data_IF_486528531109
#
_entry.id   IF_486528531109
#
_cell.length_a   1.000
_cell.length_b   1.000
_cell.length_c   1.000
_cell.angle_alpha   90.00
_cell.angle_beta   90.00
_cell.angle_gamma   90.00
#
_symmetry.space_group_name_H-M   'P 1'
#
loop_
_entity.id
_entity.type
_entity.pdbx_description
1 polymer ?
#
# COMPACT_ATOMS: atom_id res chain seq x y z
N UNK A 1 16.30 1.31 -6.84
CA UNK A 1 16.68 1.94 -8.16
C UNK A 1 16.15 3.34 -8.07
N UNK A 2 17.02 3.85 -8.74
CA UNK A 2 17.20 5.22 -8.82
C UNK A 2 16.13 6.69 -9.45
N UNK A 3 14.96 6.19 -8.75
CA UNK A 3 13.86 6.18 -9.69
C UNK A 3 13.49 8.24 -9.90
N UNK A 4 14.46 8.96 -8.94
CA UNK A 4 15.04 10.85 -9.43
C UNK A 4 15.50 10.90 -10.59
N UNK A 5 15.69 9.95 -11.19
CA UNK A 5 16.29 9.74 -12.65
C UNK A 5 15.60 10.67 -13.70
N UNK A 6 14.56 10.34 -13.52
CA UNK A 6 13.33 10.53 -14.18
C UNK A 6 13.07 12.16 -14.58
N UNK A 7 13.58 12.93 -13.37
CA UNK A 7 13.78 14.40 -13.19
C UNK A 7 15.32 15.20 -13.43
N UNK A 8 15.76 14.32 -12.86
CA UNK A 8 17.57 14.68 -13.37
C UNK A 8 17.72 14.67 -14.85
N UNK A 9 17.64 13.73 -15.64
CA UNK A 9 18.15 13.82 -17.19
C UNK A 9 16.71 13.52 -18.08
N UNK A 10 17.16 13.67 -19.33
CA UNK A 10 15.87 13.78 -20.74
C UNK A 10 14.99 12.14 -20.25
N UNK A 11 14.49 12.39 -20.52
CA UNK A 11 13.21 11.30 -19.93
C UNK A 11 13.42 9.56 -20.79
N UNK A 12 14.11 10.18 -22.19
CA UNK A 12 14.71 8.57 -22.86
C UNK A 12 15.77 8.43 -22.41
N UNK A 13 16.70 8.87 -21.80
CA UNK A 13 17.58 8.57 -21.13
C UNK A 13 17.47 7.88 -19.82
N UNK A 14 16.45 8.10 -19.05
CA UNK A 14 15.77 8.32 -17.74
C UNK A 14 15.35 6.52 -17.98
N UNK A 15 14.91 6.22 -19.26
CA UNK A 15 14.06 5.23 -19.30
C UNK A 15 15.40 4.11 -19.66
N UNK A 16 16.36 4.49 -20.49
CA UNK A 16 17.24 3.30 -20.70
C UNK A 16 18.17 3.05 -19.33
N UNK A 17 18.72 3.84 -18.23
CA UNK A 17 19.45 3.95 -17.31
C UNK A 17 18.17 3.18 -16.45
N UNK A 18 17.02 3.16 -16.12
CA UNK A 18 15.96 2.09 -15.36
C UNK A 18 15.94 0.59 -16.06
N UNK A 19 16.17 0.93 -17.45
CA UNK A 19 16.21 -1.11 -17.84
C UNK A 19 17.43 -1.85 -17.79
N UNK A 20 18.48 -0.58 -17.57
CA UNK A 20 20.11 -1.02 -17.08
C UNK A 20 20.14 -1.70 -15.89
N UNK A 21 19.04 -0.60 -14.64
CA UNK A 21 18.87 -1.06 -13.37
C UNK A 21 18.40 -2.46 -13.17
N UNK A 22 17.83 -2.68 -13.94
CA UNK A 22 16.46 -3.67 -13.85
C UNK A 22 17.29 -4.86 -14.79
N UNK A 23 18.54 -4.89 -15.12
CA UNK A 23 19.25 -6.06 -16.46
C UNK A 23 18.61 -6.63 -17.07
N UNK A 24 17.89 -5.77 -18.10
CA UNK A 24 16.99 -6.16 -18.75
C UNK A 24 18.21 -5.97 -19.92
N UNK A 25 18.42 -6.56 -21.16
CA UNK A 25 19.54 -6.69 -22.19
C UNK A 25 18.37 -5.62 -23.53
N UNK A 26 18.43 -4.26 -23.71
CA UNK A 26 18.03 -4.18 -24.12
C UNK A 26 18.47 -3.26 -25.42
N UNK A 27 18.00 -4.04 -27.09
CA UNK A 27 18.78 -3.26 -28.32
C UNK A 27 18.15 -1.81 -28.30
N UNK A 28 19.12 -0.65 -27.84
CA UNK A 28 18.58 0.46 -27.94
C UNK A 28 18.40 1.23 -29.15
N UNK A 29 17.73 1.89 -29.65
CA UNK A 29 17.28 3.01 -30.63
C UNK A 29 17.68 4.08 -30.21
N UNK A 30 18.31 5.13 -31.16
CA UNK A 30 18.01 6.32 -30.94
C UNK A 30 17.47 7.66 -31.87
N UNK A 31 15.79 6.76 -31.08
CA UNK A 31 15.20 7.72 -31.75
C UNK A 31 14.52 9.44 -31.14
N UNK A 32 14.71 10.12 -31.96
CA UNK A 32 14.01 11.43 -31.69
C UNK A 32 12.57 11.15 -31.33
N UNK A 33 11.91 11.90 -30.59
CA UNK A 33 10.24 11.71 -29.98
C UNK A 33 9.67 11.94 -31.19
N UNK A 34 8.41 11.12 -31.24
CA UNK A 34 7.86 11.05 -32.59
C UNK A 34 6.25 11.41 -31.80
N UNK A 35 5.42 12.06 -32.85
CA UNK A 35 3.82 11.42 -32.61
C UNK A 35 3.48 10.52 -32.32
N UNK A 36 2.00 10.11 -31.61
CA UNK A 36 1.29 8.80 -31.55
C UNK A 36 0.84 8.94 -32.99
N UNK A 37 0.59 9.99 -33.97
CA UNK A 37 -0.17 9.26 -35.06
C UNK A 37 0.90 9.44 -36.15
N UNK A 38 2.12 8.90 -35.69
CA UNK A 38 2.96 8.51 -36.52
C UNK A 38 3.33 7.30 -36.27
N UNK A 39 3.36 7.11 -34.89
CA UNK A 39 3.27 4.92 -34.78
C UNK A 39 1.73 4.27 -34.92
N UNK A 40 0.82 4.86 -34.73
CA UNK A 40 -0.37 4.26 -34.40
C UNK A 40 -0.98 4.15 -35.94
N UNK A 41 -1.23 3.19 -36.30
CA UNK A 41 -1.97 3.37 -37.72
C UNK A 41 -3.42 4.08 -37.28
N UNK A 42 -4.18 4.68 -38.54
CA UNK A 42 -5.97 5.08 -38.76
C UNK A 42 -6.44 3.81 -38.03
N UNK A 43 -6.47 2.25 -38.06
CA UNK A 43 -6.76 1.56 -37.68
C UNK A 43 -7.33 1.56 -36.01
N UNK A 44 -5.93 2.20 -35.54
CA UNK A 44 -6.06 1.77 -34.32
C UNK A 44 -5.76 3.02 -33.18
N UNK A 45 -5.06 4.12 -34.00
CA UNK A 45 -5.73 5.60 -33.26
C UNK A 45 -6.95 5.73 -33.40
N UNK A 46 -7.51 6.16 -32.57
CA UNK A 46 -9.14 7.50 -32.43
C UNK A 46 -8.75 8.52 -31.98
N UNK A 47 -8.44 9.30 -32.53
CA UNK A 47 -8.99 11.10 -32.37
C UNK A 47 -10.09 11.29 -30.64
N UNK A 48 -9.48 10.76 -29.89
CA UNK A 48 -10.35 11.17 -28.43
C UNK A 48 -9.38 12.06 -27.43
N UNK A 49 -10.31 12.35 -26.25
CA UNK A 49 -9.28 12.75 -25.19
C UNK A 49 -8.33 12.21 -24.32
N UNK A 50 -8.74 11.00 -24.67
CA UNK A 50 -7.53 9.88 -24.52
C UNK A 50 -6.18 10.21 -24.69
N UNK A 51 -6.38 9.90 -26.01
CA UNK A 51 -5.27 10.00 -27.40
C UNK A 51 -4.67 11.63 -27.50
N UNK A 52 -5.78 12.49 -27.07
CA UNK A 52 -5.03 13.97 -26.69
C UNK A 52 -4.16 14.25 -25.42
N UNK A 53 -4.35 13.31 -24.72
CA UNK A 53 -3.38 13.15 -23.70
C UNK A 53 -1.75 13.21 -23.72
N UNK A 54 -1.66 12.21 -25.05
CA UNK A 54 -0.15 12.23 -24.84
C UNK A 54 0.32 12.76 -26.10
N UNK A 55 1.62 13.51 -25.18
CA UNK A 55 2.54 14.67 -25.53
C UNK A 55 3.94 13.86 -26.78
N UNK A 56 4.87 13.49 -26.25
CA UNK A 56 5.66 13.03 -27.29
C UNK A 56 5.80 11.06 -26.69
N UNK A 57 5.80 10.12 -27.76
CA UNK A 57 6.23 9.05 -28.02
C UNK A 57 7.89 8.75 -28.52
N UNK A 58 8.55 7.84 -27.53
CA UNK A 58 10.05 7.65 -27.97
C UNK A 58 9.72 5.86 -28.02
N UNK A 59 10.47 5.65 -28.89
CA UNK A 59 10.44 3.92 -29.17
C UNK A 59 12.05 3.97 -28.79
N UNK A 60 11.74 3.08 -27.63
CA UNK A 60 13.13 2.87 -26.74
C UNK A 60 14.05 1.79 -27.27
N UNK A 61 13.68 0.67 -27.61
CA UNK A 61 14.10 -0.33 -28.09
C UNK A 61 13.98 -1.17 -27.79
N UNK A 62 13.93 -2.71 -27.90
CA UNK A 62 13.57 -4.26 -28.34
C UNK A 62 14.35 -4.93 -27.59
N UNK A 63 13.49 -5.73 -26.84
CA UNK A 63 14.59 -7.32 -26.42
C UNK A 63 13.98 -8.73 -26.72
N UNK A 64 14.58 -9.24 -27.22
CA UNK A 64 14.85 -10.29 -27.99
C UNK A 64 15.92 -11.41 -28.19
N UNK A 65 15.88 -12.64 -28.05
CA UNK A 65 17.25 -13.77 -27.70
C UNK A 65 18.61 -13.00 -28.35
N UNK A 66 18.31 -11.99 -29.70
CA UNK A 66 19.45 -11.35 -29.96
C UNK A 66 20.15 -10.92 -29.23
N UNK A 67 19.27 -9.57 -28.08
CA UNK A 67 19.60 -8.85 -27.24
C UNK A 67 19.95 -9.55 -25.80
N UNK A 68 19.71 -10.74 -25.79
CA UNK A 68 20.31 -11.52 -24.64
C UNK A 68 21.72 -11.80 -24.88
N UNK A 69 22.01 -12.24 -26.26
CA UNK A 69 23.37 -12.47 -27.26
C UNK A 69 24.31 -11.96 -26.86
N UNK A 70 23.71 -10.30 -26.85
CA UNK A 70 24.61 -9.35 -27.02
C UNK A 70 24.33 -8.96 -28.53
N UNK A 71 23.85 -9.58 -29.46
CA UNK A 71 23.80 -9.53 -30.88
C UNK A 71 22.35 -8.18 -31.30
N UNK A 72 22.40 -6.93 -32.46
CA UNK A 72 21.54 -6.54 -32.76
C UNK A 72 20.16 -7.13 -33.61
N UNK A 73 19.03 -6.75 -32.69
CA UNK A 73 17.40 -6.87 -33.24
C UNK A 73 17.45 -7.26 -34.72
N UNK A 74 15.82 -8.01 -34.58
CA UNK A 74 15.70 -7.46 -36.00
C UNK A 74 14.62 -6.29 -36.01
N UNK A 75 14.27 -5.53 -37.32
CA UNK A 75 13.77 -4.40 -37.05
C UNK A 75 12.12 -5.04 -37.07
N UNK A 76 11.23 -3.96 -36.26
CA UNK A 76 9.96 -4.71 -35.86
C UNK A 76 9.37 -5.28 -36.88
N UNK A 77 9.40 -4.33 -37.98
CA UNK A 77 8.45 -4.01 -39.43
C UNK A 77 8.70 -5.70 -39.94
N UNK A 78 9.62 -6.33 -40.07
CA UNK A 78 10.48 -7.41 -40.16
C UNK A 78 9.20 -8.53 -39.51
N UNK A 79 9.04 -8.47 -38.10
CA UNK A 79 8.63 -9.76 -37.52
C UNK A 79 7.20 -10.03 -38.10
N UNK A 80 6.90 -11.17 -38.57
CA UNK A 80 5.56 -11.80 -39.03
C UNK A 80 5.03 -12.97 -38.27
N UNK A 81 5.61 -13.40 -37.33
CA UNK A 81 5.42 -14.43 -36.85
C UNK A 81 5.61 -14.23 -35.32
N UNK A 82 4.95 -14.96 -34.57
CA UNK A 82 4.91 -14.96 -32.87
C UNK A 82 5.93 -15.32 -31.77
N UNK A 83 6.68 -14.54 -31.41
CA UNK A 83 7.65 -14.29 -30.16
C UNK A 83 8.48 -13.91 -30.56
N UNK A 84 9.33 -13.17 -30.82
CA UNK A 84 10.93 -13.04 -31.10
C UNK A 84 10.94 -12.03 -30.03
N UNK A 85 10.38 -11.21 -29.25
CA UNK A 85 11.13 -10.13 -28.53
C UNK A 85 9.89 -9.03 -27.85
N UNK A 86 10.09 -8.37 -27.16
CA UNK A 86 8.98 -7.15 -26.76
C UNK A 86 9.69 -6.10 -27.32
N UNK A 87 9.41 -4.90 -27.33
CA UNK A 87 8.81 -3.82 -27.47
C UNK A 87 9.09 -2.81 -26.31
N UNK A 88 9.87 -1.91 -26.23
CA UNK A 88 9.62 -1.28 -25.16
C UNK A 88 9.47 0.39 -25.68
N UNK A 89 8.53 1.11 -25.14
CA UNK A 89 8.21 2.84 -25.81
C UNK A 89 8.17 3.45 -24.22
N UNK A 90 8.21 4.81 -24.22
CA UNK A 90 8.22 5.72 -23.28
C UNK A 90 7.55 6.84 -24.28
N UNK A 91 6.48 6.98 -23.02
CA UNK A 91 5.34 8.15 -23.54
C UNK A 91 5.07 9.50 -22.26
N UNK A 92 5.15 10.60 -23.07
CA UNK A 92 5.11 11.44 -21.61
C UNK A 92 3.53 11.84 -22.20
N UNK A 93 2.79 12.67 -20.92
CA UNK A 93 1.45 12.65 -21.33
C UNK A 93 1.14 14.50 -20.64
N UNK A 94 0.47 14.69 -21.46
CA UNK A 94 0.25 16.60 -21.03
C UNK A 94 -0.69 16.28 -19.49
N UNK A 95 -0.53 17.25 -18.81
CA UNK A 95 -1.74 18.01 -17.54
C UNK A 95 -2.86 17.59 -18.17
N UNK A 96 -3.75 17.03 -17.44
CA UNK A 96 -5.47 16.54 -17.42
C UNK A 96 -5.89 18.22 -17.04
N UNK A 97 -7.07 18.89 -17.30
CA UNK A 97 -7.84 19.76 -16.27
C UNK A 97 -7.75 19.37 -15.50
N UNK A 98 -7.95 20.63 -14.62
CA UNK A 98 -7.98 20.48 -13.41
C UNK A 98 -7.44 20.10 -12.25
N UNK A 99 -6.32 19.67 -13.26
CA UNK A 99 -4.53 18.80 -11.80
C UNK A 99 -4.71 17.67 -11.82
N UNK A 100 -6.03 17.02 -12.57
CA UNK A 100 -5.95 15.77 -12.55
C UNK A 100 -4.88 14.86 -13.39
N UNK A 101 -4.53 13.81 -12.20
CA UNK A 101 -3.52 12.75 -13.07
C UNK A 101 -4.58 11.74 -14.16
N UNK A 102 -3.82 11.21 -14.91
CA UNK A 102 -4.49 9.97 -15.64
C UNK A 102 -4.96 8.57 -15.31
N UNK A 103 -6.25 9.08 -15.89
CA UNK A 103 -6.75 7.52 -15.43
C UNK A 103 -6.46 6.14 -15.55
N UNK A 104 -6.64 5.10 -14.79
CA UNK A 104 -6.74 4.16 -15.21
C UNK A 104 -6.86 3.62 -16.53
N UNK A 105 -8.08 3.96 -16.53
CA UNK A 105 -8.76 3.89 -18.08
C UNK A 105 -8.00 4.25 -19.39
N UNK A 106 -7.47 5.36 -19.40
CA UNK A 106 -6.72 6.00 -20.73
C UNK A 106 -5.53 5.74 -20.58
N UNK A 107 -4.91 5.09 -18.95
CA UNK A 107 -3.80 4.53 -19.68
C UNK A 107 -3.41 3.19 -20.17
N UNK A 108 -4.52 2.57 -19.91
CA UNK A 108 -5.24 1.08 -20.45
C UNK A 108 -5.40 1.42 -22.02
N UNK A 109 -6.41 2.46 -22.15
CA UNK A 109 -6.45 2.55 -23.98
C UNK A 109 -5.09 2.39 -24.93
N UNK A 110 -4.60 3.55 -23.74
CA UNK A 110 -3.41 3.91 -25.11
C UNK A 110 -2.31 2.63 -24.81
N UNK A 111 -2.17 1.78 -23.86
CA UNK A 111 -1.45 0.62 -23.55
C UNK A 111 -1.92 -0.62 -24.49
N UNK A 112 -3.57 -0.79 -25.06
CA UNK A 112 -4.24 -1.67 -25.98
C UNK A 112 -4.13 -1.28 -27.28
N UNK A 113 -3.95 0.01 -27.52
CA UNK A 113 -3.91 0.76 -28.97
C UNK A 113 -2.17 0.53 -29.39
N UNK A 114 -0.86 0.57 -28.40
CA UNK A 114 0.07 -0.09 -29.17
C UNK A 114 -0.18 -1.51 -29.61
N UNK A 115 -0.54 -2.10 -28.38
CA UNK A 115 -0.39 -3.57 -28.37
C UNK A 115 -1.62 -4.08 -29.58
N UNK A 116 -2.57 -3.52 -30.31
CA UNK A 116 -2.94 -4.11 -31.19
C UNK A 116 -2.38 -3.36 -32.50
N UNK A 117 -1.34 -2.31 -32.66
CA UNK A 117 -0.47 -1.80 -32.95
C UNK A 117 0.32 -3.17 -33.89
N UNK A 118 1.40 -3.33 -32.74
CA UNK A 118 2.00 -4.56 -32.72
C UNK A 118 1.69 -5.72 -32.58
N UNK A 119 0.54 -6.34 -33.47
CA UNK A 119 -0.25 -7.57 -33.23
C UNK A 119 0.81 -8.88 -32.87
N UNK A 120 2.01 -8.68 -33.66
CA UNK A 120 3.50 -10.06 -33.43
C UNK A 120 4.00 -9.97 -32.08
N UNK A 121 4.35 -8.34 -31.69
CA UNK A 121 5.25 -8.67 -30.55
C UNK A 121 4.67 -7.81 -29.42
N UNK A 122 4.79 -8.07 -28.22
CA UNK A 122 4.05 -7.78 -26.99
C UNK A 122 4.78 -6.20 -26.53
N UNK A 123 4.10 -5.09 -26.09
CA UNK A 123 4.70 -3.86 -26.25
C UNK A 123 4.23 -3.81 -24.75
N UNK A 124 5.72 -2.92 -23.98
CA UNK A 124 5.68 -2.39 -22.58
C UNK A 124 6.21 -1.03 -22.75
N UNK A 125 4.61 -0.21 -21.91
CA UNK A 125 5.03 1.32 -21.83
C UNK A 125 5.34 1.93 -20.83
N UNK A 126 6.05 2.78 -20.70
CA UNK A 126 6.50 3.21 -19.58
C UNK A 126 6.37 5.16 -19.93
N UNK A 127 5.31 5.41 -18.79
CA UNK A 127 4.56 6.26 -18.93
C UNK A 127 5.44 7.53 -17.94
N UNK A 128 5.24 8.83 -18.36
CA UNK A 128 5.52 9.93 -17.50
C UNK A 128 4.91 11.18 -17.56
N UNK A 129 4.16 11.26 -16.59
CA UNK A 129 2.89 12.41 -16.04
C UNK A 129 3.21 13.61 -15.08
N UNK A 130 2.68 14.80 -14.71
CA UNK A 130 2.57 15.52 -13.31
C UNK A 130 0.82 15.97 -12.99
N UNK A 131 1.10 15.92 -11.72
CA UNK A 131 0.21 17.02 -11.58
C UNK A 131 1.08 18.09 -10.77
N UNK A 132 0.41 19.58 -10.02
CA UNK A 132 1.18 20.64 -10.36
C UNK A 132 2.13 20.92 -8.99
N UNK A 133 2.17 19.36 -8.50
CA UNK A 133 3.23 19.34 -7.25
C UNK A 133 4.38 18.37 -7.17
N UNK A 134 3.68 17.20 -7.93
CA UNK A 134 4.95 15.93 -8.30
C UNK A 134 4.81 15.41 -9.72
N UNK A 135 5.80 14.88 -10.15
CA UNK A 135 5.59 13.64 -11.59
C UNK A 135 5.45 12.27 -10.97
N UNK A 136 4.91 11.57 -11.78
CA UNK A 136 4.88 10.26 -11.36
C UNK A 136 5.53 9.40 -12.80
N UNK A 137 5.95 8.43 -12.99
CA UNK A 137 6.07 6.84 -13.50
C UNK A 137 5.29 6.39 -13.41
N UNK A 138 4.42 5.65 -15.10
CA UNK A 138 3.76 4.55 -15.04
C UNK A 138 4.43 3.33 -15.73
N UNK A 139 4.26 1.94 -15.54
CA UNK A 139 4.65 0.65 -16.18
C UNK A 139 3.33 0.35 -16.92
N UNK A 140 3.22 -0.30 -17.98
CA UNK A 140 1.84 -0.86 -18.43
C UNK A 140 2.69 -1.90 -19.11
N UNK A 141 2.22 -3.00 -18.91
CA UNK A 141 2.05 -4.38 -19.58
C UNK A 141 0.94 -4.71 -19.78
N UNK A 142 0.52 -5.34 -21.69
CA UNK A 142 -0.62 -5.75 -21.96
C UNK A 142 -0.33 -7.79 -21.75
N UNK A 143 -1.25 -8.02 -21.23
CA UNK A 143 -1.40 -9.95 -21.86
C UNK A 143 -1.97 -9.75 -23.21
N UNK A 144 -1.22 -11.33 -23.85
CA UNK A 144 -1.66 -11.80 -25.21
C UNK A 144 -1.94 -12.94 -25.12
N UNK A 145 -3.27 -12.92 -26.00
CA UNK A 145 -4.16 -13.76 -26.13
C UNK A 145 -4.11 -14.56 -27.02
N UNK A 146 -4.13 -15.44 -27.46
CA UNK A 146 -4.40 -15.98 -28.92
C UNK A 146 -5.57 -15.99 -29.95
N UNK A 147 -6.33 -15.10 -30.91
CA UNK A 147 -7.18 -15.37 -30.88
C UNK A 147 -8.58 -16.51 -31.57
N UNK A 148 -9.32 -16.72 -30.72
CA UNK A 148 -10.49 -18.13 -31.43
C UNK A 148 -10.84 -17.83 -32.60
N UNK A 149 -10.79 -17.22 -33.30
CA UNK A 149 -10.52 -17.30 -34.49
C UNK A 149 -9.02 -17.60 -35.74
N UNK A 150 -9.21 -18.47 -36.15
CA UNK A 150 -7.88 -19.41 -36.61
C UNK A 150 -7.08 -18.31 -37.58
N UNK A 151 -8.31 -17.34 -38.35
CA UNK A 151 -8.45 -16.74 -39.65
C UNK A 151 -7.27 -15.41 -39.60
N UNK A 152 -7.86 -15.21 -38.20
CA UNK A 152 -7.21 -13.37 -37.31
C UNK A 152 -5.70 -14.15 -37.20
N UNK A 153 -4.33 -12.92 -37.60
CA UNK A 153 -3.38 -12.92 -37.83
C UNK A 153 -2.97 -12.42 -36.31
N UNK A 154 -1.79 -12.70 -35.56
CA UNK A 154 -0.92 -12.60 -34.66
C UNK A 154 -2.23 -12.66 -33.26
N UNK A 155 -2.30 -11.61 -32.43
CA UNK A 155 -2.65 -11.68 -31.10
C UNK A 155 -3.84 -10.94 -30.66
N UNK A 156 -4.35 -11.23 -29.53
CA UNK A 156 -5.94 -10.04 -29.27
C UNK A 156 -4.70 -9.59 -27.59
N UNK A 157 -4.88 -8.20 -27.72
CA UNK A 157 -4.89 -7.67 -26.71
C UNK A 157 -5.21 -7.50 -25.18
N UNK A 158 -5.04 -8.38 -23.95
CA UNK A 158 -6.19 -9.08 -23.28
C UNK A 158 -6.15 -7.67 -21.83
N UNK A 159 -5.76 -8.21 -20.39
CA UNK A 159 -5.69 -7.76 -19.36
C UNK A 159 -4.86 -6.23 -19.91
N UNK A 160 -4.74 -5.03 -19.00
CA UNK A 160 -3.39 -4.41 -19.01
C UNK A 160 -3.24 -4.74 -17.17
N UNK A 161 -2.16 -4.67 -16.75
CA UNK A 161 -1.30 -4.56 -15.88
C UNK A 161 -0.28 -3.33 -15.99
N UNK A 162 -0.88 -2.81 -14.92
CA UNK A 162 -0.45 -0.93 -14.70
C UNK A 162 -0.03 -0.81 -13.45
N UNK A 163 1.61 -0.59 -13.01
CA UNK A 163 2.11 0.00 -11.77
C UNK A 163 1.84 1.71 -11.65
N UNK A 164 0.84 2.05 -11.30
CA UNK A 164 0.77 3.31 -12.20
C UNK A 164 0.69 4.85 -10.62
N UNK A 165 1.37 5.72 -11.06
CA UNK A 165 1.19 6.92 -10.14
C UNK A 165 2.36 6.69 -9.11
N UNK A 166 3.62 6.53 -9.79
CA UNK A 166 4.61 6.25 -8.99
C UNK A 166 5.18 7.37 -8.55
N UNK A 167 5.45 8.35 -7.49
CA UNK A 167 5.49 9.42 -7.47
C UNK A 167 7.33 9.38 -7.59
N UNK A 168 8.19 10.10 -8.18
CA UNK A 168 9.66 9.82 -8.70
C UNK A 168 10.54 10.13 -7.91
N UNK A 169 9.68 11.45 -6.78
CA UNK A 169 10.78 11.68 -5.48
C UNK A 169 10.41 11.21 -4.20
N UNK A 170 9.03 10.52 -4.04
CA UNK A 170 8.57 10.22 -2.54
C UNK A 170 8.11 8.62 -2.94
N UNK A 171 8.62 7.80 -3.81
CA UNK A 171 8.11 6.53 -4.20
C UNK A 171 7.16 5.50 -2.61
N UNK A 172 6.09 5.67 -3.18
CA UNK A 172 5.57 4.51 -1.72
C UNK A 172 6.10 2.92 -2.21
N UNK A 173 6.47 2.97 -0.89
CA UNK A 173 7.06 1.85 -0.43
C UNK A 173 6.85 0.24 -1.07
N UNK A 174 5.21 -0.31 -1.43
CA UNK A 174 4.45 -0.91 -2.48
C UNK A 174 5.20 -0.64 -3.77
N UNK A 175 5.15 0.52 -4.69
CA UNK A 175 6.16 0.61 -5.59
C UNK A 175 7.47 0.25 -5.91
N UNK A 176 8.36 0.89 -4.87
CA UNK A 176 9.50 0.33 -4.68
C UNK A 176 9.90 -1.04 -4.33
N UNK A 177 9.05 -1.92 -3.51
CA UNK A 177 9.32 -3.28 -3.78
C UNK A 177 8.56 -3.96 -5.18
N UNK A 178 7.60 -3.30 -5.99
CA UNK A 178 7.33 -4.00 -7.30
C UNK A 178 8.39 -3.69 -7.99
N UNK A 179 8.74 -2.69 -8.23
CA UNK A 179 9.92 -2.11 -9.05
C UNK A 179 11.12 -2.92 -8.70
N UNK A 180 11.73 -2.72 -7.60
CA UNK A 180 12.67 -4.03 -7.32
C UNK A 180 12.26 -4.93 -7.64
N UNK A 181 11.13 -5.85 -7.57
CA UNK A 181 10.96 -7.26 -8.36
C UNK A 181 11.24 -7.50 -10.04
N UNK A 182 10.83 -6.24 -10.33
CA UNK A 182 11.34 -5.89 -11.98
C UNK A 182 12.43 -6.71 -12.53
N UNK A 183 13.22 -6.48 -11.89
CA UNK A 183 15.06 -6.67 -11.96
C UNK A 183 15.10 -8.21 -12.37
N UNK A 184 15.40 -8.75 -13.07
CA UNK A 184 15.74 -9.97 -13.17
C UNK A 184 16.96 -10.48 -13.07
N UNK A 185 16.59 -11.60 -12.37
CA UNK A 185 17.74 -12.84 -12.17
C UNK A 185 18.76 -12.70 -13.19
N UNK A 186 19.88 -12.77 -12.87
CA UNK A 186 21.09 -12.98 -14.50
C UNK A 186 21.87 -14.13 -13.81
N UNK A 187 21.81 -14.92 -12.63
CA UNK A 187 22.22 -15.91 -12.37
C UNK A 187 21.89 -17.23 -11.63
N UNK A 188 22.38 -18.59 -11.88
CA UNK A 188 21.53 -19.73 -11.16
C UNK A 188 20.23 -20.21 -11.47
N UNK A 189 19.66 -21.26 -10.77
CA UNK A 189 18.76 -21.74 -11.53
C UNK A 189 17.54 -21.14 -12.19
N UNK A 190 17.16 -19.86 -11.37
CA UNK A 190 16.08 -19.03 -11.80
C UNK A 190 16.37 -18.06 -12.87
N UNK A 191 17.37 -18.06 -13.60
CA UNK A 191 18.52 -17.07 -14.28
C UNK A 191 16.96 -16.74 -15.45
N UNK A 192 17.16 -15.69 -16.03
CA UNK A 192 16.41 -15.36 -16.93
C UNK A 192 17.42 -14.81 -18.39
N UNK A 193 17.34 -15.55 -19.41
CA UNK A 193 18.66 -15.63 -20.25
C UNK A 193 17.90 -15.47 -21.86
N UNK A 194 16.66 -15.61 -21.69
CA UNK A 194 15.99 -15.42 -23.43
C UNK A 194 14.83 -14.57 -22.67
N UNK A 195 14.07 -14.54 -24.07
CA UNK A 195 12.70 -13.08 -24.02
C UNK A 195 11.66 -14.07 -23.38
N UNK A 196 11.67 -15.33 -23.57
CA UNK A 196 10.52 -16.20 -23.42
C UNK A 196 10.51 -16.35 -21.72
N UNK A 197 11.91 -15.80 -21.32
CA UNK A 197 11.72 -16.26 -19.71
C UNK A 197 11.88 -14.66 -19.01
N UNK A 198 11.92 -13.59 -19.65
CA UNK A 198 11.96 -12.23 -19.57
C UNK A 198 10.15 -12.25 -19.42
N UNK A 199 9.87 -12.39 -20.43
CA UNK A 199 8.01 -12.34 -20.45
C UNK A 199 7.34 -13.22 -19.58
N UNK A 200 7.67 -14.44 -19.39
CA UNK A 200 7.12 -14.91 -17.97
C UNK A 200 7.53 -14.59 -16.53
N UNK A 201 8.88 -14.47 -16.52
CA UNK A 201 8.84 -13.90 -15.48
C UNK A 201 8.24 -12.24 -14.82
N UNK A 202 8.15 -11.50 -15.84
CA UNK A 202 7.28 -9.84 -16.08
C UNK A 202 5.68 -10.61 -15.44
N UNK A 203 5.27 -11.70 -16.44
CA UNK A 203 3.65 -11.75 -16.31
C UNK A 203 3.53 -12.38 -14.89
N UNK A 204 4.66 -13.34 -14.53
CA UNK A 204 4.63 -13.24 -13.01
C UNK A 204 4.66 -12.07 -11.60
N UNK A 205 5.40 -11.42 -11.93
CA UNK A 205 5.96 -10.31 -11.39
C UNK A 205 4.01 -9.02 -11.08
N UNK A 206 3.56 -8.99 -12.39
CA UNK A 206 2.71 -8.18 -12.65
C UNK A 206 1.07 -9.62 -11.97
N UNK A 207 1.74 -10.36 -11.98
CA UNK A 207 0.01 -11.46 -11.43
C UNK A 207 -0.47 -10.73 -10.08
N UNK A 208 -1.99 -10.30 -10.19
CA UNK A 208 -2.22 -9.47 -8.96
C UNK A 208 -2.59 -11.03 -7.90
N UNK A 209 -2.84 -11.85 -8.50
CA UNK A 209 -2.48 -12.81 -7.30
C UNK A 209 -1.28 -13.36 -6.88
N UNK A 210 -0.60 -12.97 -7.38
CA UNK A 210 0.85 -13.65 -6.45
C UNK A 210 1.64 -12.38 -5.25
N UNK A 211 0.88 -11.04 -6.15
CA UNK A 211 1.41 -9.56 -5.25
C UNK A 211 0.28 -10.04 -3.88
N UNK A 212 -0.86 -10.36 -4.26
CA UNK A 212 -2.41 -10.42 -3.31
C UNK A 212 -1.37 -11.73 -2.35
N UNK A 213 -0.83 -13.01 -2.60
CA UNK A 213 -0.78 -14.26 -2.00
C UNK A 213 0.33 -13.45 -0.66
N UNK A 214 1.20 -13.17 -1.81
CA UNK A 214 2.52 -12.37 -0.54
C UNK A 214 1.91 -11.47 0.40
N UNK A 215 1.14 -10.35 -0.06
CA UNK A 215 0.77 -9.52 0.92
C UNK A 215 -0.61 -10.10 2.21
N UNK A 216 -1.35 -11.35 1.69
CA UNK A 216 -2.12 -12.26 2.76
C UNK A 216 -1.00 -12.98 3.73
N UNK A 217 -0.18 -13.68 3.11
CA UNK A 217 0.63 -14.28 4.01
C UNK A 217 1.59 -13.32 5.12
N UNK A 218 2.06 -12.32 4.28
CA UNK A 218 2.59 -11.33 5.36
C UNK A 218 2.03 -10.73 6.40
N UNK A 219 0.32 -10.28 6.30
CA UNK A 219 -0.57 -10.27 7.13
C UNK A 219 -1.17 -11.49 7.85
N UNK A 220 -0.44 -12.95 7.39
CA UNK A 220 -1.22 -13.88 8.40
C UNK A 220 -0.25 -13.91 9.21
N UNK A 221 1.04 -14.33 8.92
CA UNK A 221 2.02 -13.71 9.55
C UNK A 221 2.40 -12.99 10.67
N UNK A 222 2.11 -11.91 10.47
CA UNK A 222 1.84 -10.58 11.52
C UNK A 222 0.75 -11.28 12.44
N UNK A 223 -0.58 -11.53 12.18
CA UNK A 223 -1.60 -11.74 13.15
C UNK A 223 -1.40 -12.85 14.17
N UNK A 224 -0.65 -14.38 13.39
CA UNK A 224 -0.38 -15.50 14.13
C UNK A 224 1.12 -14.99 15.55
N UNK A 225 1.86 -13.96 14.82
CA UNK A 225 2.65 -13.43 15.90
C UNK A 225 2.23 -12.75 16.80
N UNK A 226 1.36 -11.24 16.26
CA UNK A 226 0.25 -10.70 17.14
C UNK A 226 -0.28 -11.35 18.08
N UNK A 227 -1.06 -12.23 18.26
CA UNK A 227 -2.41 -12.78 18.58
C UNK A 227 -1.51 -13.36 20.21
N UNK A 228 0.17 -13.63 19.90
CA UNK A 228 1.23 -13.32 21.19
C UNK A 228 1.48 -12.78 22.02
N UNK A 229 1.49 -11.60 21.27
CA UNK A 229 2.80 -10.09 22.09
C UNK A 229 1.32 -9.29 22.88
N UNK A 230 0.18 -9.53 22.31
CA UNK A 230 -1.05 -8.87 22.99
C UNK A 230 -1.59 -9.43 24.12
N UNK A 231 -2.41 -8.62 25.16
CA UNK A 231 -3.44 -8.93 26.04
C UNK A 231 -4.39 -8.08 26.19
N UNK A 232 -5.54 -8.74 26.23
CA UNK A 232 -6.87 -7.42 25.85
C UNK A 232 -7.51 -8.08 27.69
N UNK A 233 -8.55 -7.02 28.23
CA UNK A 233 -9.03 -7.08 28.82
C UNK A 233 -9.98 -7.86 29.18
N UNK A 234 -10.49 -8.54 30.20
CA UNK A 234 -11.39 -9.56 30.48
C UNK A 234 -10.76 -10.96 30.00
N UNK A 235 -9.66 -11.10 29.75
CA UNK A 235 -8.67 -12.46 29.98
C UNK A 235 -9.39 -13.72 30.56
N UNK A 236 -9.44 -14.83 29.56
CA UNK A 236 -10.48 -15.53 30.72
C UNK A 236 -9.81 -16.08 31.34
N UNK A 237 -9.89 -16.84 32.60
CA UNK A 237 -9.86 -17.78 34.07
C UNK A 237 -9.76 -18.82 34.08
N UNK A 238 -9.22 -19.28 34.71
CA UNK A 238 -8.60 -21.14 34.82
C UNK A 238 -10.26 -21.24 35.42
N UNK A 239 -11.17 -20.77 35.89
CA UNK A 239 -12.57 -21.29 36.08
C UNK A 239 -13.17 -20.87 35.51
N UNK A 240 -13.25 -20.25 34.15
CA UNK A 240 -14.18 -20.27 32.83
C UNK A 240 -13.51 -21.27 32.02
N UNK A 241 -12.01 -22.01 31.89
CA UNK A 241 -12.02 -23.06 31.77
C UNK A 241 -12.19 -24.53 31.94
N UNK A 242 -12.17 -24.24 33.30
CA UNK A 242 -13.11 -25.56 33.91
C UNK A 242 -13.93 -25.76 33.96
N UNK A 243 -15.16 -24.78 33.75
CA UNK A 243 -16.16 -25.01 33.32
C UNK A 243 -16.72 -25.14 32.25
N UNK A 244 -16.10 -25.01 31.13
CA UNK A 244 -16.15 -25.10 29.56
C UNK A 244 -15.35 -26.52 29.34
N UNK A 245 -14.61 -26.90 30.39
CA UNK A 245 -13.52 -28.17 29.92
C UNK A 245 -12.74 -28.15 29.18
N UNK A 246 -11.92 -27.18 28.72
CA UNK A 246 -11.09 -26.69 27.78
C UNK A 246 -9.73 -26.20 28.83
N UNK A 247 -8.33 -26.43 27.68
CA UNK A 247 -7.37 -25.90 28.29
C UNK A 247 -7.44 -24.04 28.92
N UNK A 248 -6.87 -23.02 29.37
CA UNK A 248 -7.01 -22.09 29.61
C UNK A 248 -6.27 -21.06 28.31
N UNK A 249 -5.50 -21.97 28.04
CA UNK A 249 -4.61 -20.88 27.22
C UNK A 249 -4.98 -20.96 25.61
N UNK A 250 -5.97 -21.93 25.30
CA UNK A 250 -6.75 -22.01 24.13
C UNK A 250 -7.85 -20.90 24.34
N UNK A 251 -8.84 -20.59 25.19
CA UNK A 251 -9.15 -19.98 25.55
C UNK A 251 -8.54 -18.36 25.47
N UNK A 252 -7.57 -17.70 26.35
CA UNK A 252 -6.50 -17.04 25.93
C UNK A 252 -6.28 -16.89 24.48
N UNK A 253 -5.96 -17.47 23.63
CA UNK A 253 -5.62 -17.47 22.09
C UNK A 253 -6.75 -17.32 21.94
N UNK A 254 -8.00 -18.21 22.23
CA UNK A 254 -9.32 -17.47 21.39
C UNK A 254 -10.00 -16.19 21.19
N UNK A 255 -10.06 -15.67 22.57
CA UNK A 255 -9.98 -14.17 22.92
C UNK A 255 -9.07 -13.42 22.85
N UNK A 256 -7.51 -13.65 22.32
CA UNK A 256 -6.51 -12.70 21.67
C UNK A 256 -7.05 -12.39 20.46
N UNK A 257 -7.55 -13.53 19.62
CA UNK A 257 -7.64 -13.63 18.15
C UNK A 257 -8.68 -13.09 17.99
N UNK A 258 -9.72 -12.92 18.95
CA UNK A 258 -11.49 -12.23 18.26
C UNK A 258 -10.56 -10.67 18.55
N UNK A 259 -9.92 -10.16 19.29
CA UNK A 259 -9.41 -8.88 19.62
C UNK A 259 -8.76 -8.02 18.61
N UNK A 260 -7.66 -9.24 18.52
CA UNK A 260 -7.16 -8.76 17.20
C UNK A 260 -7.69 -9.04 16.11
N UNK A 261 -8.00 -8.99 15.38
CA UNK A 261 -9.14 -9.17 14.07
C UNK A 261 -10.02 -7.96 14.24
N UNK A 262 -10.50 -7.41 15.16
CA UNK A 262 -10.84 -6.38 15.96
C UNK A 262 -10.34 -5.38 15.43
N UNK A 263 -8.99 -5.01 16.11
CA UNK A 263 -8.04 -4.50 16.13
C UNK A 263 -7.50 -4.20 14.11
N UNK A 264 -7.36 -5.26 13.17
CA UNK A 264 -6.82 -5.01 12.02
C UNK A 264 -7.92 -4.55 11.48
N UNK A 265 -8.93 -4.52 11.44
CA UNK A 265 -10.18 -4.59 11.04
C UNK A 265 -10.39 -2.88 11.29
N UNK A 266 -10.49 -2.27 12.09
CA UNK A 266 -10.29 -1.15 12.73
C UNK A 266 -8.96 -0.31 12.19
N UNK A 267 -8.33 -0.97 11.83
CA UNK A 267 -6.59 -0.57 11.18
C UNK A 267 -6.81 -0.07 9.68
N UNK A 268 -7.65 -1.10 9.62
CA UNK A 268 -7.24 -1.37 7.79
C UNK A 268 -8.37 -0.19 7.19
N UNK A 269 -9.52 0.17 8.06
CA UNK A 269 -10.20 1.08 7.75
C UNK A 269 -9.76 2.31 7.93
N UNK A 270 -8.95 2.86 8.77
CA UNK A 270 -8.40 3.70 9.08
C UNK A 270 -6.85 3.92 8.61
N UNK A 271 -6.43 2.90 8.17
CA UNK A 271 -5.02 3.14 6.59
C UNK A 271 -5.87 3.77 5.78
N UNK A 272 -7.32 3.03 4.93
CA UNK A 272 -8.20 3.08 4.00
C UNK A 272 -8.22 5.23 3.83
N UNK A 273 -8.97 5.41 5.12
CA UNK A 273 -9.09 6.52 5.32
C UNK A 273 -7.87 7.89 5.50
N UNK A 274 -6.87 7.44 5.67
CA UNK A 274 -5.49 8.15 5.61
C UNK A 274 -5.08 8.17 4.08
N UNK A 275 -5.17 7.39 3.65
CA UNK A 275 -5.16 7.05 2.09
C UNK A 275 -5.78 7.96 1.66
N UNK A 276 -6.96 8.17 1.92
CA UNK A 276 -7.78 9.22 0.85
C UNK A 276 -7.77 10.71 1.66
N UNK A 277 -6.19 10.96 2.33
CA UNK A 277 -6.11 11.91 3.43
C UNK A 277 -6.67 12.91 4.32
N UNK A 278 -8.10 11.85 4.50
CA UNK A 278 -9.06 12.38 5.86
C UNK A 278 -8.32 11.70 7.10
N UNK A 279 -7.02 11.44 7.15
CA UNK A 279 -6.45 11.31 8.62
C UNK A 279 -4.99 11.97 8.64
N UNK A 280 -5.03 12.73 9.14
CA UNK A 280 -3.17 12.95 9.42
C UNK A 280 -2.19 12.12 9.09
N UNK A 281 -0.98 11.95 8.51
CA UNK A 281 -0.22 10.76 8.41
C UNK A 281 0.58 10.74 8.78
N UNK A 282 0.83 12.40 9.59
CA UNK A 282 1.72 12.31 10.91
C UNK A 282 1.46 11.20 12.22
N UNK A 283 -0.10 10.97 12.26
CA UNK A 283 -0.46 10.12 13.35
C UNK A 283 -0.13 8.37 13.06
N UNK A 284 0.69 7.79 11.74
CA UNK A 284 1.32 7.18 11.08
C UNK A 284 2.60 7.36 10.57
N UNK A 285 3.36 7.97 11.27
CA UNK A 285 4.96 8.60 10.65
C UNK A 285 5.51 8.67 12.36
N UNK A 286 6.74 8.08 12.45
CA UNK A 286 7.26 7.80 13.80
C UNK A 286 7.85 8.53 14.39
N UNK A 287 8.58 9.67 13.37
CA UNK A 287 9.58 10.39 13.34
C UNK A 287 8.45 11.59 13.65
N UNK A 288 7.49 12.01 13.17
CA UNK A 288 6.49 12.82 13.93
C UNK A 288 6.41 13.23 15.04
N UNK A 289 5.56 11.33 15.39
CA UNK A 289 5.34 11.32 16.83
C UNK A 289 5.97 11.14 17.87
N UNK A 290 7.17 11.03 17.35
CA UNK A 290 8.11 11.25 18.63
C UNK A 290 8.89 13.06 18.72
N UNK A 291 8.73 13.34 17.88
CA UNK A 291 9.19 14.94 17.51
C UNK A 291 7.89 15.71 17.63
N UNK A 292 6.80 15.45 17.78
CA UNK A 292 5.70 16.63 17.90
C UNK A 292 4.71 16.30 18.51
N UNK A 293 4.22 14.84 18.59
CA UNK A 293 2.85 14.43 19.49
C UNK A 293 3.03 13.84 20.59
N UNK A 294 3.71 12.67 20.87
CA UNK A 294 3.70 12.04 22.26
C UNK A 294 5.12 12.26 23.20
N UNK A 295 4.82 12.31 23.87
CA UNK A 295 5.88 12.77 25.16
C UNK A 295 7.02 11.23 25.05
N UNK A 296 6.73 10.21 24.88
CA UNK A 296 7.46 9.11 24.89
C UNK A 296 6.64 7.90 23.70
N UNK A 297 7.29 7.39 23.11
CA UNK A 297 6.68 6.17 22.48
C UNK A 297 7.66 5.17 22.09
N UNK A 298 7.88 3.19 22.37
CA UNK A 298 8.64 2.41 22.39
C UNK A 298 8.64 1.52 21.24
N UNK A 299 9.03 1.91 20.37
CA UNK A 299 8.39 1.45 18.53
C UNK A 299 9.50 0.12 18.44
N UNK A 300 10.68 0.02 19.14
CA UNK A 300 11.62 -1.17 18.86
C UNK A 300 11.75 -1.86 20.08
N UNK A 301 11.63 -3.43 19.08
CA UNK A 301 11.52 -4.79 20.42
C UNK A 301 12.72 -4.87 20.15
N UNK A 302 13.48 -4.89 21.53
CA UNK A 302 14.63 -5.52 22.36
C UNK A 302 14.78 -6.40 22.94
N UNK A 303 14.82 -8.03 23.11
CA UNK A 303 14.83 -8.83 23.93
C UNK A 303 15.81 -8.66 24.84
N UNK A 304 16.75 -8.26 24.88
CA UNK A 304 18.09 -8.12 25.50
C UNK A 304 18.45 -6.93 26.09
N UNK A 305 17.35 -5.89 25.87
CA UNK A 305 17.34 -4.64 26.39
C UNK A 305 16.72 -4.23 27.90
N UNK A 306 17.40 -3.56 29.00
CA UNK A 306 16.94 -3.34 30.12
C UNK A 306 15.72 -2.56 30.16
N UNK A 307 14.74 -2.03 28.77
CA UNK A 307 13.69 -1.52 28.88
C UNK A 307 12.38 -2.14 27.98
N UNK A 308 12.83 -3.99 27.90
CA UNK A 308 11.97 -4.64 27.53
C UNK A 308 10.05 -3.88 27.98
N UNK A 309 10.16 -3.71 28.61
CA UNK A 309 8.63 -3.55 29.58
C UNK A 309 8.32 -2.26 28.89
N UNK A 310 9.34 -1.33 28.79
CA UNK A 310 8.73 0.00 28.01
C UNK A 310 7.67 -0.22 27.08
N UNK A 311 7.70 -1.15 26.06
CA UNK A 311 6.90 -1.58 24.56
C UNK A 311 5.33 -1.67 25.21
N UNK A 312 5.59 -2.37 26.33
CA UNK A 312 4.70 -2.72 26.83
C UNK A 312 3.22 -1.77 27.82
N UNK A 313 3.59 -0.33 27.59
CA UNK A 313 2.95 0.40 28.08
C UNK A 313 1.92 1.30 26.60
N UNK A 314 1.93 0.53 25.74
CA UNK A 314 1.06 0.41 24.42
C UNK A 314 0.75 1.67 24.12
N UNK A 315 1.67 3.24 24.39
CA UNK A 315 1.39 4.14 24.06
C UNK A 315 0.62 4.89 23.05
N UNK A 316 1.10 4.01 21.51
CA UNK A 316 0.51 4.66 20.25
C UNK A 316 -0.97 3.77 20.38
N UNK A 317 -0.96 2.13 20.61
CA UNK A 317 -2.32 2.15 20.74
C UNK A 317 -3.15 2.53 21.51
N UNK A 318 -3.26 3.08 22.95
CA UNK A 318 -3.69 3.49 23.02
C UNK A 318 -4.39 5.71 23.48
N UNK A 319 -3.05 6.08 23.35
CA UNK A 319 -3.04 7.38 22.68
C UNK A 319 -3.60 7.86 21.23
N UNK A 320 -2.90 7.18 20.85
CA UNK A 320 -3.63 7.50 19.15
C UNK A 320 -4.44 7.04 18.40
N UNK A 321 -4.59 4.88 18.35
CA UNK A 321 -5.71 4.09 18.06
C UNK A 321 -6.92 4.56 18.60
N UNK A 322 -6.71 4.39 19.56
CA UNK A 322 -7.80 4.07 20.45
C UNK A 322 -9.44 5.44 20.62
N UNK A 323 -8.30 6.20 20.59
CA UNK A 323 -8.74 8.25 20.47
C UNK A 323 -9.16 8.13 19.36
N UNK A 324 -8.22 7.99 18.48
CA UNK A 324 -8.82 7.49 16.59
C UNK A 324 -10.21 6.94 16.61
N UNK A 325 -10.65 5.94 16.63
CA UNK A 325 -11.65 4.98 16.55
C UNK A 325 -12.03 6.18 17.03
N UNK A 326 -12.15 5.60 18.80
CA UNK A 326 -13.88 5.55 19.79
C UNK A 326 -14.03 7.04 19.65
N UNK A 327 -13.25 8.13 20.04
CA UNK A 327 -13.08 9.73 20.20
C UNK A 327 -13.00 10.22 18.88
N UNK A 328 -12.92 10.03 17.98
CA UNK A 328 -12.89 10.67 16.57
C UNK A 328 -14.09 10.26 15.51
N UNK A 329 -13.60 9.02 15.13
CA UNK A 329 -14.29 8.89 13.68
C UNK A 329 -16.02 7.90 14.88
N UNK A 330 -15.95 8.16 15.69
CA UNK A 330 -17.10 7.76 16.42
C UNK A 330 -17.54 8.97 16.71
N UNK A 331 -17.36 10.05 16.90
CA UNK A 331 -17.66 11.45 17.01
C UNK A 331 -17.77 12.94 16.50
N UNK A 332 -18.73 13.26 16.34
CA UNK A 332 -18.57 14.44 15.55
C UNK A 332 -18.09 15.69 16.24
N UNK A 333 -17.74 16.36 15.37
CA UNK A 333 -16.59 17.60 15.81
C UNK A 333 -17.34 18.57 16.66
N UNK A 334 -18.47 18.87 15.74
CA UNK A 334 -19.30 20.02 16.21
C UNK A 334 -20.76 19.46 16.32
N UNK A 335 -21.01 19.58 17.97
CA UNK A 335 -22.78 19.08 17.90
C UNK A 335 -23.66 19.99 17.10
N UNK A 336 -24.90 18.88 17.24
CA UNK A 336 -26.04 19.42 16.21
C UNK A 336 -26.94 19.15 17.22
N UNK A 337 -28.09 18.82 16.86
CA UNK A 337 -29.58 19.12 17.20
C UNK A 337 -29.84 17.19 17.38
N UNK A 338 -28.98 16.29 16.66
CA UNK A 338 -29.20 15.10 16.60
C UNK A 338 -28.72 14.30 17.64
N UNK A 339 -26.96 14.86 17.57
CA UNK A 339 -25.65 14.57 18.72
C UNK A 339 -25.26 15.88 19.51
N UNK A 340 -25.49 15.55 20.47
CA UNK A 340 -24.78 17.15 21.24
C UNK A 340 -23.51 16.28 21.77
N UNK A 341 -22.81 15.18 21.14
CA UNK A 341 -21.18 14.69 21.70
C UNK A 341 -20.55 16.21 20.69
N UNK A 342 -19.24 16.36 21.22
CA UNK A 342 -18.24 17.15 21.10
C UNK A 342 -16.58 16.95 21.32
N UNK A 343 -15.93 16.45 20.19
CA UNK A 343 -14.77 16.03 20.29
C UNK A 343 -13.86 16.77 20.83
N UNK A 344 -13.23 15.84 22.13
CA UNK A 344 -12.41 16.79 23.29
C UNK A 344 -11.61 15.71 23.96
N UNK A 345 -10.71 16.49 25.11
CA UNK A 345 -10.36 15.34 25.73
C UNK A 345 -11.34 15.39 27.17
N UNK A 346 -11.10 14.15 27.87
CA UNK A 346 -11.80 14.46 29.26
C UNK A 346 -11.45 15.56 30.42
N UNK A 347 -12.09 15.68 31.12
CA UNK A 347 -11.52 16.59 32.28
C UNK A 347 -10.81 16.01 33.23
N UNK A 348 -9.89 16.66 34.01
CA UNK A 348 -9.38 15.91 35.19
C UNK A 348 -10.38 16.41 36.58
N UNK A 349 -11.08 16.58 36.09
CA UNK A 349 -12.17 16.44 37.69
C UNK A 349 -13.30 14.86 37.58
N UNK A 350 -12.45 14.49 39.02
CA UNK A 350 -13.10 13.77 39.69
C UNK A 350 -13.74 12.49 39.21
N UNK A 351 -12.89 11.22 39.88
CA UNK A 351 -13.28 10.25 39.44
C UNK A 351 -15.44 9.48 39.06
N UNK A 352 -15.24 8.90 38.16
CA UNK A 352 -16.64 8.85 38.13
C UNK A 352 -17.81 9.28 37.29
N UNK A 353 -17.60 10.65 37.04
CA UNK A 353 -18.23 11.37 36.22
C UNK A 353 -18.75 11.23 34.90
N UNK A 354 -17.79 10.46 34.37
CA UNK A 354 -17.67 10.40 32.94
C UNK A 354 -17.32 8.45 32.98
N UNK A 355 -17.45 7.85 33.36
CA UNK A 355 -17.26 6.35 33.52
C UNK A 355 -17.70 5.94 32.02
N UNK A 356 -18.78 6.15 31.60
CA UNK A 356 -19.76 5.92 30.49
C UNK A 356 -19.23 6.37 29.66
N UNK A 357 -18.46 7.08 29.17
CA UNK A 357 -18.34 8.15 28.30
C UNK A 357 -17.44 8.06 27.27
N UNK A 358 -17.59 7.21 26.36
CA UNK A 358 -17.00 6.47 25.29
C UNK A 358 -16.45 7.05 24.18
N UNK A 359 -16.91 8.79 23.54
CA UNK A 359 -16.56 9.47 22.75
C UNK A 359 -15.84 10.71 22.71
N UNK A 360 -15.37 10.91 24.28
CA UNK A 360 -14.08 11.63 24.58
C UNK A 360 -12.99 11.08 24.83
N UNK A 361 -11.61 11.91 24.34
CA UNK A 361 -10.50 11.62 24.04
C UNK A 361 -9.63 11.51 25.86
N UNK A 362 -9.23 10.16 25.67
CA UNK A 362 -8.23 9.62 26.66
C UNK A 362 -6.96 9.58 26.47
N UNK A 363 -6.04 9.36 27.94
CA UNK A 363 -4.61 9.42 27.79
C UNK A 363 -4.14 10.51 27.34
N UNK A 364 -4.36 11.89 28.04
CA UNK A 364 -3.94 13.18 27.75
C UNK A 364 -2.69 13.43 27.97
N UNK A 365 -2.30 12.66 29.11
CA UNK A 365 -0.86 12.68 29.82
C UNK A 365 0.62 12.11 28.95
N UNK A 366 -0.49 11.94 27.54
CA UNK A 366 1.03 11.04 26.49
C UNK A 366 1.34 12.03 25.35
N UNK A 367 0.83 13.39 25.37
CA UNK A 367 0.96 13.76 24.60
C UNK A 367 1.58 15.64 24.82
N UNK A 368 2.20 15.59 24.05
CA UNK A 368 3.46 16.80 24.04
C UNK A 368 2.43 18.22 24.44
N UNK A 369 1.52 18.05 23.59
CA UNK A 369 0.49 19.26 23.50
C UNK A 369 -0.74 18.76 22.94
N UNK A 370 -1.78 18.30 23.58
CA UNK A 370 -2.82 17.96 23.77
C UNK A 370 -3.91 18.50 22.86
N UNK A 371 -4.19 20.24 22.72
CA UNK A 371 -4.45 20.89 21.74
C UNK A 371 -4.40 20.73 20.78
N UNK A 372 -3.02 20.64 20.61
CA UNK A 372 -2.46 20.58 19.09
C UNK A 372 -3.01 19.76 18.46
N UNK A 373 -2.96 18.58 19.12
CA UNK A 373 -3.37 17.07 18.57
C UNK A 373 -4.90 16.84 18.28
N UNK A 374 -6.03 17.84 19.12
CA UNK A 374 -7.55 17.67 19.04
C UNK A 374 -7.38 18.72 17.84
N UNK A 375 -6.95 20.04 17.66
CA UNK A 375 -6.89 20.68 16.04
C UNK A 375 -6.46 19.87 15.19
N UNK A 376 -5.39 19.25 15.49
CA UNK A 376 -5.16 18.51 13.98
C UNK A 376 -6.15 17.04 13.46
N UNK A 377 -6.82 16.57 14.20
CA UNK A 377 -7.42 15.62 14.00
C UNK A 377 -8.85 16.31 13.63
N UNK A 378 -9.73 17.55 13.98
CA UNK A 378 -10.88 18.17 14.11
C UNK A 378 -10.69 18.92 12.56
N UNK A 379 -9.51 18.93 11.84
CA UNK A 379 -9.33 19.82 10.74
C UNK A 379 -9.34 19.02 9.49
N UNK A 380 -9.30 17.72 9.86
CA UNK A 380 -9.49 16.76 9.04
C UNK A 380 -10.29 15.57 8.67
N UNK A 381 -10.37 15.02 10.24
CA UNK A 381 -10.78 13.52 10.38
C UNK A 381 -12.58 14.10 10.58
N UNK A 382 -13.05 12.83 9.59
CA UNK A 382 -14.73 12.92 9.56
C UNK A 382 -14.79 12.59 10.32
N UNK A 383 -16.11 12.27 10.87
CA UNK A 383 -17.42 11.34 11.71
C UNK A 383 -18.03 10.60 10.72
N UNK A 384 -17.95 9.36 10.93
CA UNK A 384 -18.42 8.33 10.39
C UNK A 384 -19.37 7.27 10.72
N UNK A 385 -20.07 7.38 11.70
CA UNK A 385 -20.89 7.02 12.61
C UNK A 385 -21.09 5.61 12.43
N UNK A 386 -20.27 4.87 12.36
CA UNK A 386 -20.72 3.43 12.05
C UNK A 386 -19.53 2.20 13.19
N UNK A 387 -20.86 1.24 13.18
CA UNK A 387 -20.87 0.64 14.13
C UNK A 387 -19.35 -0.36 14.40
N UNK A 388 -18.22 -0.20 13.20
CA UNK A 388 -17.37 -0.60 13.28
C UNK A 388 -16.21 0.55 14.30
N UNK A 389 -16.14 1.61 14.38
CA UNK A 389 -15.50 2.29 15.54
C UNK A 389 -16.53 2.59 16.88
N UNK A 390 -17.39 1.72 17.45
CA UNK A 390 -17.85 1.82 18.79
C UNK A 390 -17.05 0.84 19.50
N UNK A 391 -17.04 1.70 20.53
CA UNK A 391 -15.91 1.32 21.50
C UNK A 391 -17.09 -0.04 22.34
N UNK A 392 -16.73 -1.58 22.25
CA UNK A 392 -17.87 -2.30 22.86
C UNK A 392 -17.22 -2.75 24.78
N UNK A 393 -16.73 -1.59 25.24
CA UNK A 393 -16.05 -1.60 26.79
C UNK A 393 -17.85 -1.58 27.64
N UNK A 394 -18.76 -2.07 28.28
CA UNK A 394 -19.87 -1.79 29.76
C UNK A 394 -18.80 -1.46 30.90
N UNK A 395 -18.84 -0.48 30.62
CA UNK A 395 -18.16 0.38 31.91
C UNK A 395 -19.37 0.66 33.12
N UNK A 396 -20.41 0.42 33.16
CA UNK A 396 -21.54 0.07 34.08
C UNK A 396 -21.44 -1.41 35.49
N UNK A 397 -20.98 -2.62 33.97
CA UNK A 397 -20.67 -3.91 34.19
C UNK A 397 -19.44 -4.05 34.92
N UNK A 398 -18.41 -3.42 34.64
CA UNK A 398 -16.55 -3.63 34.54
C UNK A 398 -16.35 -4.52 33.50
N UNK A 399 -16.91 -4.63 32.23
CA UNK A 399 -17.01 -5.33 31.02
C UNK A 399 -15.73 -4.19 30.04
N UNK A 400 -14.91 -4.67 30.59
CA UNK A 400 -13.28 -4.18 29.22
C UNK A 400 -13.57 -4.97 28.18
N UNK A 401 -13.92 -4.91 26.79
CA UNK A 401 -13.28 -5.24 25.64
C UNK A 401 -12.23 -4.93 25.02
N UNK A 402 -12.36 -3.66 24.65
CA UNK A 402 -11.74 -2.67 23.73
C UNK A 402 -10.70 -1.77 24.91
N UNK A 403 -10.95 -1.59 25.81
CA UNK A 403 -9.91 -1.25 27.03
C UNK A 403 -9.89 -0.03 26.93
N UNK A 404 -11.25 1.01 26.32
CA UNK A 404 -10.86 2.19 26.17
C UNK A 404 -10.83 3.13 27.78
N UNK A 405 -9.94 3.20 28.39
CA UNK A 405 -10.11 3.57 29.70
C UNK A 405 -8.82 4.09 30.29
N UNK A 406 -8.80 5.07 31.15
CA UNK A 406 -7.66 6.04 31.40
C UNK A 406 -7.02 5.01 33.05
N UNK A 407 -7.89 4.42 33.70
CA UNK A 407 -8.20 3.35 34.63
C UNK A 407 -8.81 2.41 34.91
N UNK A 408 -8.76 1.10 34.40
CA UNK A 408 -9.43 -0.25 34.54
C UNK A 408 -9.26 -0.36 35.84
N UNK A 409 -10.43 -1.66 36.18
CA UNK A 409 -9.76 -2.36 37.51
C UNK A 409 -9.52 -2.91 37.78
N UNK A 410 -9.05 -3.36 39.16
CA UNK A 410 -7.69 -3.86 39.79
C UNK A 410 -8.04 -5.16 38.82
N UNK A 411 -6.90 -5.73 38.29
CA UNK A 411 -6.39 -7.26 37.79
C UNK A 411 -6.86 -6.94 35.91
N UNK A 412 -7.81 -6.17 35.28
CA UNK A 412 -7.58 -5.83 34.32
C UNK A 412 -6.24 -4.85 33.41
N UNK A 413 -6.17 -5.75 32.38
CA UNK A 413 -4.27 -5.48 31.52
C UNK A 413 -4.61 -4.78 30.13
N UNK A 414 -4.65 -3.83 29.81
CA UNK A 414 -4.44 -3.88 27.73
C UNK A 414 -2.83 -3.64 27.93
N UNK A 415 -2.61 -4.48 27.11
CA UNK A 415 -0.82 -4.77 26.42
C UNK A 415 -1.21 -5.03 24.92
N UNK A 416 -0.68 -3.68 24.07
CA UNK A 416 -0.79 -4.13 22.30
C UNK A 416 0.55 -2.92 22.51
N UNK A 417 1.52 -3.82 22.22
CA UNK A 417 2.93 -3.11 22.24
C UNK A 417 3.32 -2.15 21.11
N UNK A 418 4.32 -1.41 20.82
CA UNK A 418 4.04 0.19 19.87
C UNK A 418 4.84 -0.65 18.63
N UNK A 419 5.54 -2.00 18.99
CA UNK A 419 7.02 -2.87 18.28
C UNK A 419 5.65 -3.18 17.23
N UNK A 420 4.68 -3.91 17.55
CA UNK A 420 3.85 -3.97 16.61
C UNK A 420 3.17 -3.51 15.06
N UNK A 421 3.56 -2.40 15.29
CA UNK A 421 2.95 -0.89 14.38
C UNK A 421 4.10 -0.52 13.71
N UNK A 422 5.63 0.07 14.46
CA UNK A 422 6.71 0.45 14.09
C UNK A 422 8.21 -0.32 13.85
N UNK A 423 7.83 -1.60 14.27
CA UNK A 423 8.91 -2.67 14.71
C UNK A 423 9.84 -2.95 13.69
N UNK A 424 10.89 -2.95 13.73
CA UNK A 424 11.73 -4.15 12.87
C UNK A 424 11.09 -5.27 12.07
N UNK A 425 11.66 -5.76 10.63
CA UNK A 425 11.34 -7.43 10.38
C UNK A 425 12.11 -8.12 11.61
N UNK A 426 10.98 -9.15 12.65
CA UNK A 426 11.25 -10.01 13.40
C UNK A 426 11.08 -11.63 12.47
N UNK A 427 11.95 -12.52 12.76
CA UNK A 427 11.88 -14.09 12.30
C UNK A 427 11.53 -14.96 13.36
N UNK A 428 10.53 -14.86 13.51
CA UNK A 428 9.62 -15.94 14.38
C UNK A 428 9.25 -16.93 13.56
N UNK A 429 9.14 -18.14 14.77
CA UNK A 429 8.68 -19.76 14.39
C UNK A 429 7.13 -19.55 14.53
N UNK A 430 6.62 -20.23 13.07
CA UNK A 430 5.30 -20.31 13.01
C UNK A 430 4.98 -21.14 12.68
N UNK A 431 5.42 -22.88 13.01
CA UNK A 431 5.28 -23.62 12.10
C UNK A 431 3.85 -24.61 13.20
N UNK A 432 3.93 -24.06 14.30
CA UNK A 432 2.68 -24.82 14.94
C UNK A 432 1.20 -23.72 14.79
N UNK A 433 1.15 -23.17 14.33
CA UNK A 433 -0.19 -22.52 14.00
C UNK A 433 -0.32 -22.76 11.91
#
# INVERSE_FOLDING_TARGET
>A
MKLTLFKEIDFLHAVKVLFKELKVPVNYVADEPTTLKKILSPLTYKENYTFNLVDDVYFVGMVDDAAFAGNQSLSPDKIKSDYDGILIFGITLHQRETNLLPTRSQLAEISRAFNREFYYTPVVLVFKYHDDKNEYIAFANTERLKYKQEWREGEKAGKVSLLRDINIENPHRGHEDIVNQLKIPTSGTKQVDSFSKLYNYWQEVFSVSILNKKFYQELSNWYFWAIKQVRFPNEPTQEMAIQKGVKQEDLIQEHNATNVIRLLTRLLFTWFIKEKKLIPDELFDIDALQKDILNNISPYHEENSLFKDANKESIYYKAILQNLFFATLNCPIEADKEDNRTRGFRGLESYGKHRGIDWMMRYKKYFKNPDAFLKMVNNVVPFLNGGLFECLDDKTQNLYIDGFSDQMTKGEHLIVPDYLFFGATENVDLSAE
#
